data_IF_915342663765
#
_entry.id   IF_915342663765
#
_cell.length_a   1.000
_cell.length_b   1.000
_cell.length_c   1.000
_cell.angle_alpha   90.00
_cell.angle_beta   90.00
_cell.angle_gamma   90.00
#
_symmetry.space_group_name_H-M   'P 1'
#
loop_
_entity.id
_entity.type
_entity.pdbx_description
1 polymer ?
#
# COMPACT_ATOMS: atom_id res chain seq x y z
N UNK A 1 -24.10 -4.89 0.86
CA UNK A 1 -23.85 -3.80 0.52
C UNK A 1 -21.83 -3.28 0.40
N UNK A 2 -21.73 -3.28 -0.70
CA UNK A 2 -19.85 -3.13 -0.83
C UNK A 2 -19.51 -1.75 -0.20
N UNK A 3 -18.47 -1.47 0.30
CA UNK A 3 -18.00 -0.12 1.33
C UNK A 3 -17.36 0.10 0.17
N UNK A 4 -18.13 1.26 -0.88
CA UNK A 4 -17.80 2.59 -1.92
C UNK A 4 -16.38 2.87 -1.47
N UNK A 5 -15.13 1.97 -2.19
CA UNK A 5 -13.83 2.69 -2.00
C UNK A 5 -14.13 4.26 -2.25
N UNK A 6 -13.81 5.32 -1.50
CA UNK A 6 -13.88 6.84 -1.80
C UNK A 6 -12.47 6.70 -3.01
N UNK A 7 -13.15 7.26 -3.80
CA UNK A 7 -12.01 7.85 -5.20
C UNK A 7 -11.89 9.45 -4.54
N UNK A 8 -10.02 9.41 -4.83
CA UNK A 8 -9.49 10.27 -4.57
C UNK A 8 -9.68 11.54 -5.40
N UNK A 9 -9.31 12.49 -4.76
CA UNK A 9 -9.74 13.73 -6.17
C UNK A 9 -8.41 13.62 -7.34
N UNK A 10 -8.26 14.39 -7.89
CA UNK A 10 -7.50 14.71 -9.04
C UNK A 10 -6.11 15.55 -8.07
N UNK A 11 -6.49 16.45 -7.32
CA UNK A 11 -5.59 17.02 -6.45
C UNK A 11 -4.56 16.33 -5.33
N UNK A 12 -5.70 15.15 -5.09
CA UNK A 12 -4.74 14.09 -4.17
C UNK A 12 -3.95 13.06 -4.65
N UNK A 13 -4.14 12.33 -6.20
CA UNK A 13 -3.87 11.87 -6.63
C UNK A 13 -2.22 12.69 -7.25
N UNK A 14 -2.40 13.69 -7.77
CA UNK A 14 -1.24 14.88 -7.70
C UNK A 14 -0.15 14.71 -7.20
N UNK A 15 -0.52 14.75 -5.98
CA UNK A 15 0.40 14.39 -4.63
C UNK A 15 1.49 13.00 -3.97
N UNK A 16 0.37 12.11 -4.98
CA UNK A 16 1.19 10.94 -5.02
C UNK A 16 2.06 10.66 -5.96
N UNK A 17 2.21 11.47 -6.91
CA UNK A 17 3.53 11.37 -8.37
C UNK A 17 4.56 11.93 -7.58
N UNK A 18 5.52 11.01 -6.87
CA UNK A 18 6.85 11.48 -6.60
C UNK A 18 7.62 9.93 -6.97
N UNK A 19 8.80 10.24 -7.90
CA UNK A 19 9.47 9.18 -8.74
C UNK A 19 10.41 8.56 -7.02
N UNK A 20 10.78 9.61 -5.80
CA UNK A 20 11.30 9.27 -4.95
C UNK A 20 11.27 7.90 -3.95
N UNK A 21 9.97 7.97 -4.22
CA UNK A 21 9.57 6.27 -3.40
C UNK A 21 9.38 5.35 -4.21
N UNK A 22 9.47 5.16 -5.48
CA UNK A 22 9.72 4.41 -6.49
C UNK A 22 11.34 3.79 -6.29
N UNK A 23 12.15 4.61 -6.30
CA UNK A 23 13.80 4.28 -6.56
C UNK A 23 14.05 3.18 -4.69
N UNK A 24 13.28 3.58 -4.00
CA UNK A 24 13.54 2.87 -2.52
C UNK A 24 12.49 1.38 -2.99
N UNK A 25 11.45 1.07 -3.17
CA UNK A 25 10.81 0.21 -3.85
C UNK A 25 11.22 -0.77 -4.67
N UNK A 26 11.93 -0.26 -5.98
CA UNK A 26 12.79 -0.55 -6.50
C UNK A 26 14.01 -1.49 -5.91
N UNK A 27 14.78 -0.70 -5.43
CA UNK A 27 16.10 -1.27 -4.86
C UNK A 27 15.77 -2.53 -3.53
N UNK A 28 14.51 -2.44 -3.07
CA UNK A 28 13.91 -3.61 -1.83
C UNK A 28 12.92 -4.41 -2.62
N UNK A 29 12.60 -4.21 -3.81
CA UNK A 29 12.28 -5.07 -4.85
C UNK A 29 13.35 -6.08 -5.53
N UNK A 30 14.32 -5.26 -5.58
CA UNK A 30 15.55 -6.03 -6.34
C UNK A 30 16.74 -7.04 -5.34
N UNK A 31 16.69 -6.65 -4.17
CA UNK A 31 17.21 -7.17 -2.97
C UNK A 31 16.61 -8.04 -2.56
N UNK A 32 15.29 -7.80 -2.32
CA UNK A 32 14.28 -9.16 -2.35
C UNK A 32 14.00 -10.76 -2.66
N UNK A 33 14.27 -10.36 -3.92
CA UNK A 33 13.43 -11.14 -5.05
C UNK A 33 14.70 -11.59 -5.47
N UNK A 34 16.22 -11.11 -5.58
CA UNK A 34 17.45 -11.48 -6.10
C UNK A 34 17.57 -11.93 -7.12
N UNK A 35 18.07 -12.01 -8.02
CA UNK A 35 18.61 -12.57 -9.43
C UNK A 35 18.00 -14.13 -9.85
N UNK A 36 16.58 -13.87 -8.89
CA UNK A 36 15.75 -15.03 -9.47
C UNK A 36 15.63 -14.28 -11.16
N UNK A 37 15.72 -15.41 -12.35
CA UNK A 37 14.93 -15.32 -13.38
C UNK A 37 13.63 -15.54 -13.22
N UNK A 38 12.68 -14.26 -13.09
CA UNK A 38 11.63 -14.61 -13.57
C UNK A 38 10.87 -14.96 -14.37
N UNK A 39 10.17 -15.55 -14.75
CA UNK A 39 9.70 -16.54 -16.18
C UNK A 39 8.09 -15.86 -16.72
N UNK A 40 7.72 -14.65 -15.14
CA UNK A 40 6.08 -14.14 -14.82
C UNK A 40 6.23 -12.93 -14.97
N UNK A 41 4.88 -12.45 -15.46
CA UNK A 41 4.36 -10.72 -15.25
C UNK A 41 4.35 -10.54 -13.73
N UNK A 42 4.39 -9.34 -13.50
CA UNK A 42 4.87 -8.46 -11.88
C UNK A 42 3.20 -7.90 -12.35
N UNK A 43 2.36 -7.89 -11.40
CA UNK A 43 1.18 -7.16 -11.41
C UNK A 43 1.53 -6.02 -10.12
N UNK A 44 1.28 -5.22 -10.43
CA UNK A 44 1.38 -3.60 -9.36
C UNK A 44 -0.01 -3.50 -8.98
N UNK A 45 -0.88 -3.90 -7.89
CA UNK A 45 -1.63 -3.85 -7.56
C UNK A 45 -2.04 -1.97 -6.63
N UNK A 46 -2.99 -1.14 -7.26
CA UNK A 46 -2.96 0.21 -6.43
C UNK A 46 -1.74 1.12 -7.43
N UNK A 47 -1.55 0.54 -8.57
CA UNK A 47 -0.04 0.80 -8.82
C UNK A 47 0.04 2.48 -9.37
N UNK A 48 -1.27 3.28 -9.85
CA UNK A 48 -1.51 4.73 -9.36
C UNK A 48 -0.93 4.38 -11.16
N UNK A 49 -0.29 5.74 -11.17
CA UNK A 49 -0.04 5.89 -12.95
C UNK A 49 1.44 5.63 -13.47
N UNK A 50 1.82 3.95 -12.75
CA UNK A 50 2.19 3.21 -12.81
C UNK A 50 4.11 3.66 -13.12
N UNK A 51 4.75 4.62 -12.20
CA UNK A 51 5.72 4.89 -12.00
C UNK A 51 6.55 3.89 -10.93
N UNK A 52 6.32 3.09 -10.63
CA UNK A 52 7.10 2.06 -10.20
C UNK A 52 6.81 1.01 -11.19
N UNK A 53 5.93 0.55 -11.77
CA UNK A 53 5.86 -0.45 -12.85
C UNK A 53 6.89 -0.20 -14.10
N UNK A 54 6.90 0.93 -14.50
CA UNK A 54 7.80 1.67 -15.96
C UNK A 54 9.53 1.39 -15.59
N UNK A 55 9.22 2.07 -14.40
CA UNK A 55 11.03 1.45 -13.39
C UNK A 55 10.88 0.52 -13.47
N UNK A 56 10.57 -0.20 -13.14
CA UNK A 56 10.90 -1.82 -12.85
C UNK A 56 10.78 -2.67 -14.16
N UNK A 57 9.68 -2.32 -15.33
CA UNK A 57 10.13 -3.11 -16.34
C UNK A 57 11.54 -2.64 -17.54
N UNK A 58 11.81 -1.08 -16.96
CA UNK A 58 13.01 -0.61 -17.58
C UNK A 58 14.75 -1.48 -16.87
N UNK A 59 14.57 -1.51 -15.32
CA UNK A 59 15.79 -1.96 -14.89
C UNK A 59 15.48 -3.81 -14.93
N UNK A 60 14.89 -4.64 -15.09
CA UNK A 60 14.60 -5.38 -14.96
C UNK A 60 14.36 -6.45 -16.37
N UNK A 61 13.91 -5.61 -17.41
CA UNK A 61 13.00 -6.44 -18.89
C UNK A 61 11.87 -7.49 -18.44
N UNK A 62 11.35 -7.11 -17.15
CA UNK A 62 10.08 -8.07 -16.75
C UNK A 62 8.97 -7.37 -17.38
N UNK A 63 7.82 -8.24 -17.54
CA UNK A 63 7.06 -7.53 -17.83
C UNK A 63 5.82 -7.35 -16.96
N UNK A 64 5.38 -5.90 -16.49
CA UNK A 64 4.73 -5.36 -15.70
C UNK A 64 3.33 -4.83 -16.00
N UNK A 65 2.03 -4.88 -14.99
CA UNK A 65 0.82 -4.80 -15.23
C UNK A 65 0.22 -4.04 -14.16
N UNK A 66 0.14 -2.68 -14.63
CA UNK A 66 -0.51 -1.97 -13.26
C UNK A 66 -1.95 -2.63 -13.22
N UNK A 67 -3.02 -2.29 -12.28
CA UNK A 67 -4.14 -2.64 -11.64
C UNK A 67 -4.87 -1.70 -10.33
N UNK A 68 -5.05 -0.79 -11.38
CA UNK A 68 -5.83 0.10 -10.32
C UNK A 68 -7.23 0.40 -10.29
N UNK A 69 -8.01 0.96 -9.45
CA UNK A 69 -9.62 1.29 -9.22
C UNK A 69 -9.58 2.43 -9.89
N UNK A 70 -8.69 3.85 -9.99
CA UNK A 70 -8.97 4.53 -10.91
C UNK A 70 -8.59 4.82 -12.25
N UNK A 71 -9.60 4.89 -13.39
CA UNK A 71 -9.49 4.82 -14.27
C UNK A 71 -8.71 5.82 -14.80
N UNK A 72 -8.57 7.26 -14.47
CA UNK A 72 -7.55 8.11 -14.46
C UNK A 72 -6.15 7.88 -14.56
N UNK A 73 -5.76 7.19 -13.62
CA UNK A 73 -4.19 6.70 -13.42
C UNK A 73 -4.01 5.84 -14.53
N UNK A 74 -4.87 4.99 -14.89
CA UNK A 74 -4.61 3.86 -16.03
C UNK A 74 -4.62 4.61 -17.37
N UNK A 75 -5.51 5.92 -17.65
CA UNK A 75 -5.52 6.20 -18.86
C UNK A 75 -3.83 7.10 -19.04
N UNK A 76 -3.49 7.53 -17.77
CA UNK A 76 -2.10 7.86 -17.38
C UNK A 76 -1.00 6.92 -17.85
N UNK A 77 -1.23 5.58 -16.86
CA UNK A 77 -0.28 4.10 -17.58
C UNK A 77 -0.12 4.40 -18.82
N UNK A 78 -1.47 4.12 -20.19
CA UNK A 78 -1.54 3.84 -21.33
C UNK A 78 -0.50 5.44 -22.12
N UNK A 79 -0.93 6.17 -21.62
CA UNK A 79 -0.39 7.65 -22.23
C UNK A 79 1.48 7.67 -22.02
N UNK A 80 1.85 6.85 -21.15
CA UNK A 80 3.26 6.12 -20.64
C UNK A 80 3.73 4.92 -20.89
N UNK A 81 2.51 4.30 -22.02
CA UNK A 81 3.42 2.94 -22.42
C UNK A 81 3.17 1.75 -21.92
N UNK A 82 2.77 2.02 -20.72
CA UNK A 82 2.19 1.45 -19.65
C UNK A 82 1.42 0.07 -19.58
N UNK A 83 1.70 -1.29 -20.05
CA UNK A 83 0.21 -2.01 -19.61
C UNK A 83 -0.20 -2.09 -18.04
N UNK A 84 -1.52 -1.61 -18.13
CA UNK A 84 -2.31 -1.15 -16.95
C UNK A 84 -3.94 -1.71 -17.54
N UNK A 85 -4.38 -1.88 -16.00
CA UNK A 85 -6.16 -2.13 -16.15
C UNK A 85 -7.10 -1.41 -15.52
N UNK A 86 -8.09 -1.17 -15.21
CA UNK A 86 -8.92 -0.95 -14.41
C UNK A 86 -9.54 -1.99 -13.55
N UNK A 87 -9.04 -1.94 -12.27
CA UNK A 87 -9.78 -3.42 -11.61
C UNK A 87 -9.60 -3.18 -10.05
N UNK A 88 -9.77 -4.28 -8.93
CA UNK A 88 -10.39 -3.87 -7.90
C UNK A 88 -9.12 -4.68 -6.65
N UNK A 89 -8.50 -4.24 -6.16
CA UNK A 89 -7.85 -5.23 -5.46
C UNK A 89 -8.30 -6.70 -4.77
N UNK A 90 -9.52 -6.54 -4.23
CA UNK A 90 -10.82 -7.15 -3.77
C UNK A 90 -10.74 -8.77 -4.68
N UNK A 91 -11.00 -8.06 -6.18
CA UNK A 91 -11.45 -8.83 -7.21
C UNK A 91 -9.99 -8.89 -8.53
N UNK A 92 -9.43 -9.48 -8.00
CA UNK A 92 -8.39 -9.35 -8.89
C UNK A 92 -8.62 -10.51 -10.42
N UNK A 93 -8.00 -9.91 -11.59
CA UNK A 93 -8.27 -10.81 -12.68
C UNK A 93 -7.10 -11.14 -12.68
N UNK A 94 -7.25 -12.63 -12.58
CA UNK A 94 -5.92 -13.68 -13.38
C UNK A 94 -6.00 -14.52 -14.42
N UNK A 95 -4.33 -13.76 -14.68
CA UNK A 95 -4.03 -14.33 -16.10
C UNK A 95 -3.10 -15.49 -15.71
N UNK A 96 -2.86 -16.32 -14.95
CA UNK A 96 -2.48 -17.25 -14.64
C UNK A 96 -0.79 -17.48 -15.04
N UNK A 97 0.02 -16.40 -15.21
CA UNK A 97 1.07 -15.97 -15.37
C UNK A 97 1.87 -15.17 -14.19
N UNK A 98 1.01 -15.03 -13.23
CA UNK A 98 1.28 -13.62 -12.26
C UNK A 98 2.89 -14.86 -11.58
N UNK A 99 4.16 -14.02 -11.52
CA UNK A 99 4.99 -14.52 -10.87
C UNK A 99 4.93 -13.66 -9.77
N UNK A 100 5.33 -12.02 -9.53
CA UNK A 100 4.77 -11.88 -8.37
C UNK A 100 4.03 -10.87 -8.40
N UNK A 101 3.38 -10.36 -7.62
CA UNK A 101 2.17 -9.21 -7.08
C UNK A 101 2.88 -8.38 -5.93
N UNK A 102 3.22 -7.15 -6.54
CA UNK A 102 2.85 -5.80 -5.94
C UNK A 102 1.85 -5.53 -4.88
N UNK A 103 2.33 -4.38 -3.76
CA UNK A 103 1.34 -4.06 -2.70
C UNK A 103 1.93 -2.95 -2.47
N UNK A 104 2.19 -1.16 -3.25
CA UNK A 104 3.39 -0.68 -2.79
C UNK A 104 1.98 0.28 -2.37
N UNK A 105 2.54 0.73 -1.12
CA UNK A 105 1.70 1.74 -0.09
C UNK A 105 0.28 1.73 -0.32
N UNK A 106 -0.70 0.53 -0.67
CA UNK A 106 -1.77 0.38 -1.19
C UNK A 106 -2.72 0.22 -0.07
N UNK A 107 -2.20 -0.96 0.75
CA UNK A 107 -2.76 -2.13 1.86
C UNK A 107 -3.71 -0.96 2.57
N UNK A 108 -2.86 0.03 3.20
CA UNK A 108 -3.47 1.44 4.21
C UNK A 108 -4.50 1.70 3.75
N UNK A 109 -4.67 2.07 2.43
CA UNK A 109 -6.04 2.21 1.85
C UNK A 109 -7.41 1.79 1.87
N UNK A 110 -6.91 0.76 2.07
CA UNK A 110 -8.26 -0.41 1.87
C UNK A 110 -8.95 -0.41 3.48
N UNK A 111 -9.59 0.05 3.32
CA UNK A 111 -10.38 0.35 4.81
C UNK A 111 -11.89 0.59 4.48
N UNK A 112 -12.63 -0.04 5.66
CA UNK A 112 -14.42 -0.44 6.10
C UNK A 112 -14.48 0.48 7.18
N UNK A 113 -15.93 0.66 7.34
CA UNK A 113 -16.30 1.45 8.41
C UNK A 113 -15.88 1.43 9.61
N UNK A 114 -15.29 0.08 9.71
CA UNK A 114 -14.97 -0.58 11.60
C UNK A 114 -13.26 -1.33 11.54
N UNK A 115 -12.40 -1.48 12.19
CA UNK A 115 -11.01 -2.01 12.68
C UNK A 115 -11.43 -3.51 11.88
N UNK A 116 -12.64 -4.19 12.34
CA UNK A 116 -12.15 -5.98 12.01
C UNK A 116 -12.82 -5.68 10.58
N UNK A 117 -13.86 -4.71 9.76
CA UNK A 117 -13.97 -4.83 8.84
C UNK A 117 -12.95 -4.09 7.45
N UNK A 118 -12.01 -3.31 8.14
CA UNK A 118 -10.63 -2.94 7.75
C UNK A 118 -9.58 -4.25 7.35
N UNK A 119 -9.57 -4.62 8.72
CA UNK A 119 -8.89 -5.72 8.53
C UNK A 119 -8.99 -7.34 7.87
N UNK A 120 -10.01 -7.53 8.02
CA UNK A 120 -10.97 -8.38 6.48
C UNK A 120 -10.65 -7.74 5.16
N UNK A 121 -10.75 -6.70 4.55
CA UNK A 121 -10.44 -6.08 3.45
C UNK A 121 -8.78 -6.43 2.63
N UNK A 122 -8.04 -5.95 4.27
CA UNK A 122 -7.07 -6.35 3.60
C UNK A 122 -6.54 -7.52 3.37
N UNK A 123 -6.99 -8.23 4.34
CA UNK A 123 -6.87 -9.90 4.54
C UNK A 123 -7.37 -10.52 3.18
N UNK A 124 -8.42 -10.08 2.91
CA UNK A 124 -8.64 -10.49 1.44
C UNK A 124 -7.63 -10.48 0.13
N UNK A 125 -7.50 -8.85 -0.18
CA UNK A 125 -6.88 -8.32 -1.17
C UNK A 125 -5.55 -9.03 -0.90
N UNK A 126 -5.35 -9.86 0.22
CA UNK A 126 -3.75 -10.85 0.09
C UNK A 126 -4.17 -11.69 -0.50
N UNK A 127 -5.14 -12.27 0.44
CA UNK A 127 -5.61 -13.70 0.47
C UNK A 127 -6.14 -13.95 -0.88
N UNK A 128 -6.34 -12.94 -1.81
CA UNK A 128 -6.82 -12.99 -3.07
C UNK A 128 -6.18 -14.17 -3.91
N UNK A 129 -4.93 -13.05 -4.15
CA UNK A 129 -3.34 -14.18 -4.55
C UNK A 129 -2.96 -15.35 -4.23
N UNK A 130 -3.19 -15.85 -3.38
CA UNK A 130 -2.45 -17.04 -2.44
C UNK A 130 -2.63 -17.98 -3.51
N UNK A 131 -3.15 -18.51 -4.14
CA UNK A 131 -2.93 -20.03 -4.98
C UNK A 131 -2.36 -19.21 -7.02
N UNK A 132 -2.48 -18.10 -7.52
CA UNK A 132 -2.33 -17.07 -7.99
C UNK A 132 -0.76 -16.66 -8.48
N UNK A 133 -0.16 -16.31 -7.63
CA UNK A 133 1.37 -15.69 -7.62
C UNK A 133 2.27 -16.81 -6.84
N UNK A 134 3.68 -16.54 -7.42
CA UNK A 134 4.06 -17.12 -6.44
C UNK A 134 4.64 -16.58 -5.06
N UNK A 135 4.55 -15.30 -5.14
CA UNK A 135 4.96 -14.31 -3.90
C UNK A 135 4.02 -13.00 -4.09
N UNK A 136 3.99 -12.71 -2.85
CA UNK A 136 3.72 -11.21 -2.99
C UNK A 136 4.90 -9.82 -2.71
N UNK A 137 5.20 -9.11 -2.74
CA UNK A 137 6.11 -7.91 -2.42
C UNK A 137 5.10 -6.89 -1.70
N UNK A 138 5.28 -6.62 -0.41
CA UNK A 138 4.68 -6.06 0.25
C UNK A 138 5.69 -4.32 0.80
N UNK A 139 5.31 -3.33 0.17
CA UNK A 139 6.32 -2.53 0.98
C UNK A 139 5.14 -1.48 1.29
N UNK A 140 4.78 -0.90 2.68
CA UNK A 140 3.79 -0.32 3.51
C UNK A 140 5.06 0.46 4.69
N UNK A 141 4.06 1.22 4.98
CA UNK A 141 4.01 2.58 6.30
C UNK A 141 3.94 1.57 7.33
N UNK A 142 5.16 1.37 8.12
CA UNK A 142 5.20 1.52 9.71
C UNK A 142 5.07 2.46 10.73
N UNK A 143 3.68 2.87 11.41
CA UNK A 143 3.85 3.43 12.11
C UNK A 143 3.61 3.14 13.94
N UNK A 144 5.18 3.21 14.21
CA UNK A 144 5.21 2.61 15.57
C UNK A 144 4.78 3.94 16.63
N UNK A 145 3.90 3.68 18.08
CA UNK A 145 3.52 3.98 18.94
C UNK A 145 4.33 4.04 20.09
N UNK A 146 4.09 5.13 20.81
CA UNK A 146 4.42 5.00 22.11
C UNK A 146 3.50 3.96 22.79
N UNK A 147 2.25 3.78 22.77
CA UNK A 147 1.17 2.92 23.25
C UNK A 147 0.92 2.61 21.72
N UNK A 148 0.87 0.59 22.07
CA UNK A 148 1.17 -0.50 20.57
C UNK A 148 -0.20 0.12 19.70
N UNK A 149 0.09 0.02 18.39
CA UNK A 149 -1.51 0.44 17.87
C UNK A 149 -2.07 1.85 18.09
N UNK A 150 -1.79 2.79 19.11
CA UNK A 150 -3.09 3.98 19.24
C UNK A 150 -2.59 4.72 18.09
N UNK A 151 -1.39 5.18 17.41
CA UNK A 151 -1.05 5.97 16.24
C UNK A 151 -2.29 5.92 15.40
N UNK A 152 -2.21 4.47 14.63
CA UNK A 152 -2.70 4.23 13.66
C UNK A 152 -4.44 4.16 13.92
N UNK A 153 -4.78 3.80 14.84
CA UNK A 153 -6.24 3.53 15.09
C UNK A 153 -6.85 5.42 15.31
N UNK A 154 -5.70 5.87 16.24
CA UNK A 154 -6.01 7.50 16.42
C UNK A 154 -6.33 8.01 14.40
N UNK A 155 -5.53 8.07 14.08
CA UNK A 155 -5.38 8.05 12.90
C UNK A 155 -6.41 8.06 11.86
N UNK A 156 -6.94 6.77 11.77
CA UNK A 156 -7.92 6.00 10.96
C UNK A 156 -9.30 6.67 11.92
N UNK A 157 -9.90 6.94 12.96
CA UNK A 157 -11.07 7.31 13.30
C UNK A 157 -11.40 8.35 13.04
N UNK A 158 -10.02 9.55 12.52
CA UNK A 158 -10.04 11.12 12.68
C UNK A 158 -10.27 10.69 10.71
N UNK A 159 -9.47 10.17 10.34
CA UNK A 159 -9.13 10.21 8.74
C UNK A 159 -11.06 9.73 8.15
N UNK A 160 -11.48 8.70 8.74
CA UNK A 160 -12.66 7.89 8.38
C UNK A 160 -14.13 9.07 8.54
N UNK A 161 -13.95 10.04 9.69
CA UNK A 161 -14.82 10.28 10.02
C UNK A 161 -15.14 11.94 9.39
N UNK A 162 -16.16 12.34 8.45
CA UNK A 162 -16.50 13.51 7.99
C UNK A 162 -16.20 14.60 9.05
N UNK A 163 -16.83 14.77 10.18
CA UNK A 163 -16.75 15.45 10.86
C UNK A 163 -15.37 15.81 11.74
N UNK A 164 -14.80 14.99 12.15
CA UNK A 164 -12.96 14.94 12.28
C UNK A 164 -12.73 15.37 11.31
N UNK A 165 -12.51 14.69 10.56
CA UNK A 165 -11.69 14.90 9.34
C UNK A 165 -11.99 16.62 8.94
N UNK A 166 -12.67 17.37 9.00
CA UNK A 166 -13.11 18.41 8.81
C UNK A 166 -12.30 19.60 9.93
N UNK A 167 -12.61 19.10 11.20
CA UNK A 167 -11.81 19.65 12.26
C UNK A 167 -10.97 19.52 12.04
N UNK A 168 -9.40 18.49 11.98
CA UNK A 168 -8.55 17.72 11.70
C UNK A 168 -7.83 19.14 10.04
N UNK A 169 -8.75 19.07 9.38
CA UNK A 169 -8.31 19.84 8.07
C UNK A 169 -8.14 21.70 8.50
N UNK A 170 -9.06 22.42 9.63
CA UNK A 170 -8.70 23.32 9.77
C UNK A 170 -7.45 23.34 10.87
N UNK A 171 -7.13 22.63 11.43
CA UNK A 171 -5.86 22.53 12.72
C UNK A 171 -4.59 22.45 11.72
N UNK A 172 -5.08 21.63 10.46
CA UNK A 172 -3.75 21.69 9.55
C UNK A 172 -3.58 22.66 9.08
N UNK A 173 -4.37 23.87 8.42
CA UNK A 173 -4.18 24.86 8.16
C UNK A 173 -2.76 25.71 9.18
N UNK A 174 -3.19 25.93 10.42
CA UNK A 174 -2.18 26.40 11.49
C UNK A 174 -1.44 25.55 11.69
N UNK A 175 -1.06 24.21 11.83
CA UNK A 175 0.11 23.27 11.83
C UNK A 175 0.36 22.44 10.69
N UNK A 176 0.73 22.97 9.24
CA UNK A 176 1.18 22.37 8.09
C UNK A 176 1.75 21.02 8.46
N UNK A 177 2.87 20.39 9.37
CA UNK A 177 3.00 18.94 9.51
C UNK A 177 1.42 17.96 9.98
N UNK A 178 0.79 18.60 10.19
CA UNK A 178 -0.34 17.61 10.15
C UNK A 178 -1.49 17.53 9.09
N UNK A 179 -0.94 17.91 7.97
CA UNK A 179 -2.02 17.99 6.64
C UNK A 179 -1.56 16.16 6.42
N UNK A 180 -3.23 16.53 5.82
CA UNK A 180 -2.79 14.52 5.52
C UNK A 180 -4.03 14.92 3.85
N UNK A 181 -3.57 14.03 3.13
CA UNK A 181 -4.58 14.05 1.52
C UNK A 181 -5.38 12.89 1.75
N UNK A 182 -5.65 12.11 3.14
CA UNK A 182 -6.46 11.14 3.61
C UNK A 182 -7.75 11.50 4.25
N UNK A 183 -8.21 12.95 4.66
CA UNK A 183 -9.18 13.51 5.49
C UNK A 183 -10.23 13.15 4.80
N UNK A 184 -11.26 12.33 5.13
CA UNK A 184 -12.54 12.13 4.73
C UNK A 184 -12.88 10.63 4.15
N UNK A 185 -11.48 9.90 3.53
CA UNK A 185 -11.29 9.05 2.64
C UNK A 185 -11.00 7.93 3.81
N UNK A 186 -10.04 7.81 5.01
CA UNK A 186 -9.64 6.77 5.51
C UNK A 186 -8.40 6.66 5.20
N UNK A 187 -7.54 6.15 6.17
CA UNK A 187 -6.21 5.39 6.12
C UNK A 187 -6.21 4.54 7.80
N UNK A 188 -5.80 3.32 7.77
CA UNK A 188 -5.25 2.81 8.88
C UNK A 188 -3.73 2.15 8.61
N UNK A 189 -3.03 2.19 9.34
CA UNK A 189 -1.75 2.37 9.34
C UNK A 189 -1.42 1.67 10.79
N UNK A 190 -0.68 0.89 10.32
CA UNK A 190 -0.19 -0.63 11.51
C UNK A 190 1.37 -0.61 12.00
N UNK A 191 1.34 -1.17 13.04
CA UNK A 191 2.64 -1.26 13.21
C UNK A 191 3.16 -2.46 12.98
N UNK A 192 4.33 -2.66 12.80
CA UNK A 192 5.13 -3.58 12.05
C UNK A 192 4.50 -5.29 12.49
N UNK A 193 4.37 -5.23 13.59
CA UNK A 193 3.94 -6.37 14.57
C UNK A 193 1.98 -7.12 13.83
N UNK A 194 1.66 -5.96 13.90
CA UNK A 194 0.20 -5.59 13.44
C UNK A 194 0.27 -5.88 11.77
N UNK A 195 1.23 -6.01 10.79
CA UNK A 195 1.25 -6.25 9.48
C UNK A 195 1.50 -7.60 9.43
N UNK A 196 2.08 -8.21 10.61
CA UNK A 196 3.23 -9.84 10.27
C UNK A 196 1.91 -10.51 10.83
N UNK A 197 1.13 -9.85 11.72
CA UNK A 197 -0.04 -10.76 12.30
C UNK A 197 -1.37 -10.94 10.82
N UNK A 198 -1.56 -9.54 10.11
CA UNK A 198 -2.36 -9.49 8.63
C UNK A 198 -1.93 -10.48 8.18
N UNK A 199 -0.62 -10.81 7.59
CA UNK A 199 0.13 -11.26 6.80
C UNK A 199 -0.42 -13.61 7.25
N UNK A 200 0.30 -13.35 8.09
CA UNK A 200 0.25 -14.48 9.10
C UNK A 200 -1.74 -15.40 8.68
N UNK A 201 -2.69 -14.21 8.82
CA UNK A 201 -3.86 -14.36 9.05
C UNK A 201 -4.45 -14.78 7.06
N UNK A 202 -3.65 -13.81 6.43
CA UNK A 202 -3.68 -14.00 4.75
C UNK A 202 -3.57 -15.02 4.35
N UNK A 203 -2.22 -15.90 4.94
CA UNK A 203 -1.99 -17.65 5.07
C UNK A 203 -0.50 -17.27 4.10
N UNK A 204 0.09 -16.41 4.66
CA UNK A 204 1.06 -15.83 4.24
C UNK A 204 2.35 -16.16 5.25
N UNK A 205 3.60 -16.38 4.98
CA UNK A 205 4.70 -16.65 5.10
C UNK A 205 5.90 -15.24 4.72
N UNK A 206 6.60 -15.01 5.41
CA UNK A 206 7.76 -14.02 5.35
C UNK A 206 9.15 -14.74 5.17
N UNK A 207 9.46 -14.65 4.09
CA UNK A 207 10.63 -15.13 3.71
C UNK A 207 11.67 -14.42 3.46
N UNK A 208 11.60 -13.22 3.58
CA UNK A 208 12.77 -12.05 3.45
C UNK A 208 11.84 -10.39 3.73
N UNK A 209 12.70 -9.80 4.39
CA UNK A 209 12.20 -8.76 4.73
C UNK A 209 13.63 -7.34 4.89
N UNK A 210 13.13 -5.74 4.59
CA UNK A 210 13.89 -4.92 4.40
C UNK A 210 13.70 -3.97 5.28
N UNK A 211 13.68 -3.48 6.17
CA UNK A 211 13.46 -2.15 7.15
C UNK A 211 13.85 -0.79 6.57
N UNK A 212 12.87 -0.21 5.98
CA UNK A 212 13.52 1.29 5.77
C UNK A 212 13.98 2.35 6.52
N UNK A 213 14.42 3.50 6.68
CA UNK A 213 15.05 4.41 7.29
C UNK A 213 13.97 5.12 8.49
N UNK A 214 14.33 5.52 9.00
CA UNK A 214 13.07 6.32 9.88
C UNK A 214 13.09 7.64 9.40
N UNK A 215 11.92 8.52 9.05
CA UNK A 215 11.25 9.43 8.70
C UNK A 215 10.92 10.33 9.89
N UNK A 216 11.59 11.79 9.82
CA UNK A 216 11.94 12.73 10.55
C UNK A 216 9.96 13.00 11.23
N UNK A 217 9.69 12.66 12.31
CA UNK A 217 8.69 12.95 13.09
C UNK A 217 8.50 14.44 13.89
N UNK A 218 7.36 15.49 13.35
CA UNK A 218 7.33 16.29 13.87
C UNK A 218 7.12 16.52 15.37
N UNK A 219 6.92 17.56 16.29
CA UNK A 219 6.66 17.55 17.56
C UNK A 219 4.81 17.51 17.34
N UNK A 220 4.37 17.91 16.68
CA UNK A 220 2.82 17.87 16.38
C UNK A 220 2.16 16.43 15.81
N UNK A 221 3.13 15.52 15.41
CA UNK A 221 3.25 14.43 15.09
C UNK A 221 3.24 13.11 16.05
N UNK A 222 3.96 13.67 17.37
CA UNK A 222 3.99 12.97 18.25
C UNK A 222 3.23 13.35 19.64
N UNK A 223 2.46 14.03 19.37
CA UNK A 223 1.18 14.26 20.01
C UNK A 223 0.08 13.46 19.73
N UNK A 224 0.20 12.90 18.57
CA UNK A 224 -0.67 12.17 18.03
C UNK A 224 0.16 10.45 18.48
N UNK A 225 0.92 10.53 19.65
CA UNK A 225 1.61 9.14 19.79
C UNK A 225 2.32 8.67 18.91
N UNK A 226 2.99 8.62 17.91
CA UNK A 226 3.69 8.45 16.78
C UNK A 226 5.01 8.67 17.35
N UNK A 227 5.88 7.65 17.41
CA UNK A 227 6.88 7.47 17.98
C UNK A 227 7.91 7.48 16.85
N UNK A 228 7.56 6.45 15.78
CA UNK A 228 8.53 6.74 14.31
C UNK A 228 7.71 6.44 13.03
N UNK A 229 7.96 6.64 12.30
CA UNK A 229 7.58 6.27 11.08
C UNK A 229 8.44 6.04 9.55
N UNK A 230 8.37 4.71 9.19
CA UNK A 230 9.34 4.07 8.11
C UNK A 230 8.63 3.68 7.05
N UNK A 231 8.82 3.16 6.09
CA UNK A 231 8.80 2.04 5.29
C UNK A 231 9.46 1.41 5.32
N UNK A 232 8.25 -0.74 5.34
CA UNK A 232 9.24 -1.32 5.28
C UNK A 232 8.73 -2.80 4.31
N UNK A 233 9.46 -3.40 3.48
CA UNK A 233 9.32 -3.93 2.58
C UNK A 233 9.49 -5.68 3.09
N UNK A 234 8.59 -6.58 2.68
CA UNK A 234 7.97 -7.51 2.62
C UNK A 234 8.16 -8.76 1.17
N UNK A 235 8.86 -9.76 1.36
CA UNK A 235 8.24 -10.84 0.37
C UNK A 235 7.96 -11.84 1.30
N UNK A 236 6.49 -11.80 0.68
CA UNK A 236 5.69 -12.92 0.93
C UNK A 236 5.75 -14.14 0.15
N UNK A 237 5.68 -15.88 0.99
CA UNK A 237 5.50 -17.02 0.39
C UNK A 237 4.14 -17.54 1.21
N UNK A 238 2.99 -18.13 -0.05
CA UNK A 238 1.97 -18.40 0.34
C UNK A 238 2.26 -19.74 1.28
N UNK A 239 2.22 -20.17 2.69
CA UNK A 239 2.54 -20.99 3.37
C UNK A 239 1.75 -22.55 2.81
N UNK A 240 2.44 -23.29 3.00
CA UNK A 240 2.06 -24.92 2.53
C UNK A 240 1.35 -25.72 3.41
N UNK A 241 -0.07 -25.78 2.47
CA UNK A 241 -0.95 -26.67 3.08
C UNK A 241 -0.53 -27.81 4.06
N UNK A 242 -0.13 -27.83 4.78
CA UNK A 242 -0.06 -28.68 5.61
C UNK A 242 -0.78 -30.28 5.49
#
# INVERSE_FOLDING_TARGET
>A
MQPEQSALSGEQLEAFYHDEFAQDQLRDFEQLLGSQAASGTVKDIGGGCGFFARQLAARTGRAVKVIDADPTSIDTCHAHGIDAEVGDALRPRVEGNEDVVCFNLILHHLVGGSEPLTSDLQQRALAAWRSQARALFVNEYIYESYVPGLSGRLIYEVTKSRILSGLARMVAVLVPSLRANTFGVGVRFRDRREWLQLFAAAGYEIESATTGPDEPVSLPRRLLFIKRIRRDSFLLRPRSAG
#
